data_IF_925112878745
#
_entry.id   IF_925112878745
#
_cell.length_a   1.000
_cell.length_b   1.000
_cell.length_c   1.000
_cell.angle_alpha   90.00
_cell.angle_beta   90.00
_cell.angle_gamma   90.00
#
_symmetry.space_group_name_H-M   'P 1'
#
loop_
_entity.id
_entity.type
_entity.pdbx_description
1 polymer ?
#
# COMPACT_ATOMS: atom_id res chain seq x y z
N UNK A 1 -0.61 21.47 0.26
CA UNK A 1 0.28 21.76 0.15
C UNK A 1 1.19 19.96 -0.38
N UNK A 2 1.34 20.72 -1.45
CA UNK A 2 2.10 19.26 -2.30
C UNK A 2 3.23 18.75 -1.56
N UNK A 3 3.07 17.45 -1.36
CA UNK A 3 4.26 16.61 -0.25
C UNK A 3 4.75 16.33 -1.14
N UNK A 4 5.85 16.26 -1.85
CA UNK A 4 7.03 16.46 -3.29
C UNK A 4 7.87 14.88 -2.52
N UNK A 5 7.85 14.41 -1.33
CA UNK A 5 8.94 13.54 -1.25
C UNK A 5 7.61 12.36 -0.91
N UNK A 6 8.28 11.41 -1.78
CA UNK A 6 7.27 9.64 -1.40
C UNK A 6 9.08 8.44 -0.89
N UNK A 7 8.42 7.93 0.27
CA UNK A 7 9.69 6.58 0.39
C UNK A 7 8.55 5.93 0.48
N UNK A 8 9.31 4.60 -0.12
CA UNK A 8 9.15 3.51 -0.48
C UNK A 8 9.35 2.18 0.80
N UNK A 9 8.59 1.27 0.95
CA UNK A 9 9.06 0.17 1.94
C UNK A 9 8.45 -1.26 1.27
N UNK A 10 9.34 -2.28 1.00
CA UNK A 10 9.01 -3.34 0.49
C UNK A 10 9.28 -4.46 1.87
N UNK A 11 8.23 -5.22 2.39
CA UNK A 11 8.15 -5.96 3.35
C UNK A 11 8.12 -7.35 2.69
N UNK A 12 8.67 -8.22 3.68
CA UNK A 12 8.43 -9.24 3.12
C UNK A 12 7.37 -10.20 3.91
N UNK A 13 6.08 -10.54 3.40
CA UNK A 13 4.59 -11.22 3.78
C UNK A 13 5.40 -12.89 4.12
N UNK A 14 4.46 -13.42 3.47
CA UNK A 14 4.22 -15.16 3.46
C UNK A 14 4.95 -15.40 2.25
N UNK A 15 5.56 -16.67 2.75
CA UNK A 15 5.61 -17.73 3.72
C UNK A 15 6.65 -17.22 5.23
N UNK A 16 7.38 -15.96 4.79
CA UNK A 16 8.46 -15.70 5.24
C UNK A 16 8.19 -14.84 6.84
N UNK A 17 7.00 -14.67 6.91
CA UNK A 17 5.89 -14.24 7.94
C UNK A 17 4.54 -14.54 7.59
N UNK A 18 3.82 -14.83 8.91
CA UNK A 18 2.39 -14.89 8.33
C UNK A 18 1.51 -13.38 8.12
N UNK A 19 0.06 -13.38 7.93
CA UNK A 19 -0.61 -12.01 7.79
C UNK A 19 -0.46 -11.22 9.39
N UNK A 20 -0.53 -11.76 10.03
CA UNK A 20 -0.70 -11.18 11.76
C UNK A 20 1.21 -10.64 12.00
N UNK A 21 2.16 -11.49 11.66
CA UNK A 21 3.52 -11.11 11.82
C UNK A 21 3.59 -9.91 11.12
N UNK A 22 3.38 -10.02 9.91
CA UNK A 22 3.27 -8.45 8.59
C UNK A 22 3.20 -7.65 9.06
N UNK A 23 1.77 -7.86 9.49
CA UNK A 23 0.87 -6.15 9.91
C UNK A 23 1.48 -6.20 11.30
N UNK A 24 2.51 -6.75 12.31
CA UNK A 24 2.94 -6.09 13.63
C UNK A 24 4.20 -5.70 13.24
N UNK A 25 4.93 -5.91 11.80
CA UNK A 25 5.84 -5.53 11.28
C UNK A 25 5.55 -4.31 10.93
N UNK A 26 4.69 -4.10 10.35
CA UNK A 26 4.26 -2.66 9.59
C UNK A 26 4.00 -1.63 10.87
N UNK A 27 3.51 -2.06 11.72
CA UNK A 27 3.05 -1.51 13.11
C UNK A 27 4.43 -0.92 13.26
N UNK A 28 5.15 -2.25 13.52
CA UNK A 28 6.74 -1.37 14.39
C UNK A 28 7.30 -0.16 13.20
N UNK A 29 6.81 -0.79 11.83
CA UNK A 29 7.53 0.35 11.49
C UNK A 29 7.29 1.85 11.31
N UNK A 30 6.09 1.58 11.11
CA UNK A 30 5.26 3.29 11.47
C UNK A 30 5.14 3.98 12.54
N UNK A 31 5.03 3.13 13.85
CA UNK A 31 5.53 3.49 14.65
C UNK A 31 6.92 3.67 15.74
N UNK A 32 7.72 3.50 14.80
CA UNK A 32 9.05 3.34 15.26
C UNK A 32 9.89 2.72 16.21
N UNK A 33 8.28 1.61 16.98
CA UNK A 33 9.00 0.82 17.97
C UNK A 33 8.07 1.51 19.42
N UNK A 34 7.85 2.84 19.02
CA UNK A 34 6.84 3.53 20.51
C UNK A 34 5.59 2.85 20.55
N UNK A 35 5.26 3.08 22.01
CA UNK A 35 4.43 2.42 22.31
C UNK A 35 3.09 3.86 22.27
N UNK A 36 2.08 3.78 22.42
CA UNK A 36 0.88 4.44 22.59
C UNK A 36 0.01 4.58 21.86
N UNK A 37 -1.26 5.53 21.73
CA UNK A 37 -2.27 5.70 21.28
C UNK A 37 -2.32 5.43 19.61
N UNK A 38 -1.39 6.23 18.65
CA UNK A 38 -1.12 5.81 17.45
C UNK A 38 -0.66 4.44 16.84
N UNK A 39 -0.03 3.15 17.61
CA UNK A 39 0.21 2.48 17.91
C UNK A 39 -0.84 0.97 18.27
N UNK A 40 -1.72 1.74 19.89
CA UNK A 40 -3.02 1.00 19.94
C UNK A 40 -4.13 0.83 18.37
N UNK A 41 -4.19 1.93 18.04
CA UNK A 41 -5.58 2.38 17.14
C UNK A 41 -4.66 1.45 16.27
N UNK A 42 -3.56 0.64 15.60
CA UNK A 42 -3.15 0.27 14.22
C UNK A 42 -3.25 -1.16 14.66
N UNK A 43 -2.82 -1.53 15.95
CA UNK A 43 -3.09 -3.13 16.89
C UNK A 43 -4.72 -3.30 16.59
N UNK A 44 -5.98 -1.90 16.97
CA UNK A 44 -6.76 -2.50 16.64
C UNK A 44 -7.73 -3.22 15.70
N UNK A 45 -6.91 -2.83 14.74
CA UNK A 45 -7.43 -2.90 12.89
C UNK A 45 -6.61 -4.59 12.88
N UNK A 46 -5.91 -4.93 13.58
CA UNK A 46 -4.96 -6.24 12.93
C UNK A 46 -5.66 -7.34 12.12
N UNK A 47 -6.83 -7.40 12.52
CA UNK A 47 -7.83 -8.77 12.24
C UNK A 47 -8.07 -8.15 10.84
N UNK A 48 -8.52 -6.70 10.50
CA UNK A 48 -9.21 -6.43 8.88
C UNK A 48 -7.51 -6.76 8.11
N UNK A 49 -6.70 -5.65 8.58
CA UNK A 49 -5.19 -5.59 7.80
C UNK A 49 -4.77 -7.13 7.42
N UNK A 50 -5.08 -8.32 8.60
CA UNK A 50 -4.46 -9.49 8.01
C UNK A 50 -5.62 -10.07 7.00
N UNK A 51 -6.60 -9.86 6.58
CA UNK A 51 -7.12 -10.50 5.63
C UNK A 51 -6.70 -9.61 4.32
N UNK A 52 -6.58 -8.40 4.24
CA UNK A 52 -6.20 -8.08 3.08
C UNK A 52 -4.57 -8.45 3.11
N UNK A 53 -4.00 -8.44 3.72
CA UNK A 53 -1.98 -9.31 3.64
C UNK A 53 -2.36 -11.06 3.47
N UNK A 54 -3.30 -11.52 3.51
CA UNK A 54 -3.30 -13.21 2.99
C UNK A 54 -4.37 -12.87 1.76
N UNK A 55 -5.01 -11.73 0.92
CA UNK A 55 -5.46 -11.97 0.10
C UNK A 55 -4.07 -11.15 -1.37
N UNK A 56 -3.08 -10.61 -0.58
CA UNK A 56 -2.35 -10.37 -1.29
C UNK A 56 -2.14 -8.82 -1.95
N UNK A 57 -3.21 -8.10 -1.05
CA UNK A 57 -3.79 -6.82 -1.61
C UNK A 57 -2.43 -6.22 -1.69
N UNK A 58 -1.63 -5.92 -0.95
CA UNK A 58 -0.58 -5.13 -1.20
C UNK A 58 0.55 -5.54 -2.03
N UNK A 59 0.61 -6.51 -2.73
CA UNK A 59 1.71 -7.10 -3.33
C UNK A 59 2.01 -5.89 -4.29
N UNK A 60 0.76 -5.65 -4.99
CA UNK A 60 0.95 -4.79 -6.26
C UNK A 60 0.25 -3.06 -6.03
N UNK A 61 -0.34 -3.27 -4.81
CA UNK A 61 -1.09 -1.78 -4.35
C UNK A 61 -1.02 -1.65 -3.42
N UNK A 62 0.12 -0.31 -2.74
CA UNK A 62 0.53 0.02 -1.72
C UNK A 62 0.45 0.51 -0.57
N UNK A 63 -0.03 0.08 0.08
CA UNK A 63 -0.70 0.53 1.80
C UNK A 63 0.18 2.08 1.89
N UNK A 64 -0.79 2.97 1.95
CA UNK A 64 0.13 4.48 1.89
C UNK A 64 -0.62 5.05 3.05
N UNK A 65 0.38 5.47 3.66
CA UNK A 65 0.55 6.64 4.98
C UNK A 65 0.76 8.12 4.22
N UNK A 66 -0.47 8.78 5.18
CA UNK A 66 -0.35 10.26 4.36
C UNK A 66 0.27 11.20 6.23
N UNK A 67 0.89 11.75 6.43
CA UNK A 67 1.30 12.77 7.65
C UNK A 67 1.42 13.88 7.25
N UNK A 68 2.08 14.49 8.11
CA UNK A 68 2.50 16.18 8.29
C UNK A 68 4.17 15.70 8.20
N UNK A 69 4.89 15.21 6.74
CA UNK A 69 5.89 14.76 5.92
C UNK A 69 5.90 13.98 4.74
N UNK A 70 6.43 13.01 4.16
CA UNK A 70 7.05 12.21 3.27
C UNK A 70 5.43 11.53 3.73
N UNK A 71 5.15 11.15 2.53
CA UNK A 71 4.09 9.84 2.11
C UNK A 71 4.53 8.58 1.86
N UNK A 72 4.70 7.62 2.73
CA UNK A 72 5.04 6.58 2.79
C UNK A 72 4.30 5.31 2.33
N UNK A 73 4.48 4.60 1.08
CA UNK A 73 3.90 3.80 0.41
C UNK A 73 4.70 2.47 0.85
N UNK A 74 3.88 1.70 1.18
CA UNK A 74 4.43 -0.11 1.84
C UNK A 74 3.70 -0.89 0.91
N UNK A 75 4.62 -1.65 0.13
CA UNK A 75 4.29 -3.05 -0.52
C UNK A 75 4.73 -4.35 0.35
N UNK A 76 4.10 -5.61 -0.16
CA UNK A 76 4.52 -6.71 0.51
C UNK A 76 4.98 -7.48 -0.85
N UNK A 77 6.15 -8.27 -0.67
CA UNK A 77 6.69 -9.58 -0.99
C UNK A 77 6.07 -10.87 -0.47
N UNK A 78 5.52 -11.60 -1.48
CA UNK A 78 4.79 -13.40 -1.10
C UNK A 78 5.64 -14.53 -1.83
N UNK A 79 5.41 -15.81 -1.30
CA UNK A 79 5.99 -16.75 -2.14
C UNK A 79 7.53 -16.75 -2.21
N UNK A 80 7.64 -17.19 -3.11
CA UNK A 80 9.31 -17.12 -3.63
C UNK A 80 10.27 -15.87 -3.22
N UNK A 81 9.57 -14.65 -3.86
CA UNK A 81 9.62 -13.22 -3.26
C UNK A 81 10.55 -12.92 -2.09
N UNK A 82 9.36 -13.50 -1.26
CA UNK A 82 9.09 -13.22 0.19
C UNK A 82 10.43 -14.01 1.21
N UNK A 83 10.44 -15.77 0.72
CA UNK A 83 12.02 -16.14 1.09
C UNK A 83 12.87 -15.61 0.53
N UNK A 84 13.28 -15.52 -1.02
CA UNK A 84 14.78 -14.86 -1.52
C UNK A 84 14.64 -13.30 -0.73
N UNK A 85 13.96 -12.49 -0.57
CA UNK A 85 14.39 -11.15 0.06
C UNK A 85 14.63 -9.92 -0.66
N UNK A 86 15.64 -10.68 -1.82
CA UNK A 86 16.32 -9.59 -2.19
C UNK A 86 15.95 -8.01 -2.96
N UNK A 87 14.44 -7.87 -2.83
CA UNK A 87 13.66 -6.78 -3.21
C UNK A 87 13.19 -6.38 -1.62
N UNK A 88 13.60 -6.69 -1.01
CA UNK A 88 13.15 -5.95 0.75
C UNK A 88 13.61 -5.11 1.07
N UNK A 89 12.98 -4.04 1.59
CA UNK A 89 13.18 -2.54 2.01
C UNK A 89 12.14 -2.69 3.53
N UNK A 90 13.01 -3.15 4.59
CA UNK A 90 12.56 -3.03 5.89
C UNK A 90 13.19 -1.98 6.66
N UNK A 91 14.14 -1.43 6.64
CA UNK A 91 15.04 -0.59 6.78
C UNK A 91 14.17 0.70 8.08
N UNK A 92 14.27 0.78 8.66
CA UNK A 92 13.62 2.06 9.85
C UNK A 92 13.53 3.43 8.78
N UNK A 93 12.23 3.79 8.86
CA UNK A 93 12.09 5.18 8.45
C UNK A 93 12.44 6.35 8.77
N UNK A 94 13.21 7.26 8.16
CA UNK A 94 14.14 8.79 8.65
C UNK A 94 13.13 9.47 9.01
N UNK A 95 11.82 9.70 9.23
CA UNK A 95 11.15 10.66 9.65
C UNK A 95 10.20 9.88 10.30
N UNK A 96 8.84 10.47 11.08
CA UNK A 96 7.72 10.04 11.80
C UNK A 96 6.73 9.89 11.04
N UNK A 97 6.27 8.72 10.26
CA UNK A 97 5.13 8.62 9.15
C UNK A 97 3.81 8.55 9.60
N UNK A 98 3.71 9.21 11.38
CA UNK A 98 2.40 9.18 11.90
C UNK A 98 2.23 10.22 12.24
N UNK A 99 3.42 11.47 11.97
CA UNK A 99 3.29 13.04 12.64
C UNK A 99 2.13 14.07 11.94
N UNK A 100 1.49 14.16 13.21
CA UNK A 100 0.52 15.54 12.93
C UNK A 100 -1.14 14.42 12.59
N UNK A 101 -1.97 15.06 11.87
CA UNK A 101 -2.66 14.93 11.11
C UNK A 101 -2.83 13.97 10.28
N UNK A 102 -2.17 12.35 10.38
CA UNK A 102 -1.78 11.04 9.64
C UNK A 102 -3.45 10.23 9.83
N UNK A 103 -3.35 9.39 8.04
CA UNK A 103 -4.07 8.50 7.86
C UNK A 103 -3.16 7.53 6.73
N UNK A 104 -4.19 6.50 6.71
CA UNK A 104 -3.57 5.58 6.39
C UNK A 104 -4.94 4.85 5.56
N UNK A 105 -4.37 4.41 4.55
CA UNK A 105 -5.32 3.96 2.92
C UNK A 105 -4.98 2.36 2.91
N UNK A 106 -5.45 1.42 3.35
CA UNK A 106 -5.34 0.14 3.07
C UNK A 106 -5.98 -0.59 1.54
N UNK A 107 -5.36 -1.07 0.65
CA UNK A 107 -5.13 -1.30 -0.60
C UNK A 107 -6.53 -2.67 -0.10
N UNK A 108 -7.54 -2.95 -1.05
CA UNK A 108 -8.40 -4.00 -0.32
C UNK A 108 -9.03 -4.75 -2.05
N UNK A 109 -9.29 -5.79 -1.92
CA UNK A 109 -9.95 -6.26 -3.17
C UNK A 109 -11.72 -5.39 -3.52
N UNK A 110 -12.31 -5.35 -4.49
CA UNK A 110 -13.55 -4.93 -4.63
C UNK A 110 -14.49 -5.42 -3.94
N UNK A 111 -14.46 -6.83 -4.02
CA UNK A 111 -15.43 -7.73 -3.27
C UNK A 111 -15.78 -7.33 -1.84
N UNK A 112 -14.51 -7.66 -1.00
CA UNK A 112 -14.07 -7.37 0.27
C UNK A 112 -14.46 -6.21 0.39
N UNK A 113 -14.17 -4.92 0.29
CA UNK A 113 -14.56 -3.30 0.77
C UNK A 113 -15.52 -2.89 1.15
N UNK A 114 -16.43 -3.38 0.72
CA UNK A 114 -17.95 -2.89 1.86
C UNK A 114 -17.70 -3.32 3.11
N UNK A 115 -17.17 -4.77 3.54
CA UNK A 115 -16.94 -5.06 4.95
C UNK A 115 -16.36 -4.42 5.72
N UNK A 116 -14.64 -4.04 4.92
CA UNK A 116 -13.72 -3.83 5.22
C UNK A 116 -14.01 -2.54 5.65
N UNK A 117 -14.77 -1.55 4.79
CA UNK A 117 -14.99 -0.32 5.09
C UNK A 117 -15.97 0.06 6.86
N UNK A 118 -16.65 -1.33 6.75
CA UNK A 118 -17.89 -1.22 7.72
C UNK A 118 -16.63 -1.57 9.10
N UNK A 119 -15.95 -2.75 8.78
CA UNK A 119 -15.05 -2.99 9.97
C UNK A 119 -13.95 -1.92 10.93
N UNK A 120 -13.25 -1.21 9.48
CA UNK A 120 -12.04 -0.17 9.75
C UNK A 120 -12.93 1.31 10.52
N UNK A 121 -14.06 1.16 9.69
CA UNK A 121 -15.21 2.68 10.34
C UNK A 121 -15.40 2.30 11.75
N UNK A 122 -15.37 1.21 12.14
CA UNK A 122 -15.66 1.24 14.02
C UNK A 122 -14.52 1.17 14.99
N UNK A 123 -13.57 0.89 14.25
CA UNK A 123 -11.93 0.61 14.81
C UNK A 123 -11.49 2.09 14.95
N UNK A 124 -11.40 3.24 13.83
CA UNK A 124 -10.76 4.41 13.21
C UNK A 124 -11.20 5.13 12.52
N UNK A 125 -11.20 5.89 12.49
CA UNK A 125 -11.61 7.58 11.25
C UNK A 125 -9.92 7.82 10.19
N UNK A 126 -8.90 7.33 10.65
CA UNK A 126 -7.80 7.93 9.85
C UNK A 126 -7.58 6.38 9.04
N UNK A 127 -7.54 5.39 9.47
CA UNK A 127 -7.84 4.05 8.60
C UNK A 127 -8.79 3.74 7.90
N UNK A 128 -8.80 3.69 6.37
CA UNK A 128 -9.58 3.40 5.34
C UNK A 128 -9.24 2.39 4.61
N UNK A 129 -10.32 1.83 3.80
CA UNK A 129 -9.69 0.95 2.40
C UNK A 129 -10.20 1.35 1.18
N UNK A 130 -9.87 1.03 0.06
CA UNK A 130 -10.24 1.22 -1.00
C UNK A 130 -9.33 0.09 -1.89
N UNK A 131 -10.50 0.54 -3.03
CA UNK A 131 -10.29 -0.14 -3.97
C UNK A 131 -9.18 -0.54 -4.53
N UNK A 132 -8.03 -2.05 -4.79
CA UNK A 132 -6.90 -1.63 -4.72
C UNK A 132 -6.56 -1.31 -6.04
N UNK A 133 -7.81 -1.67 -6.83
CA UNK A 133 -7.35 -1.27 -8.86
C UNK A 133 -7.14 0.58 -8.55
N UNK A 134 -7.74 1.13 -7.81
CA UNK A 134 -7.53 2.40 -7.80
C UNK A 134 -6.68 2.83 -7.42
N UNK A 135 -6.22 4.48 -8.04
CA UNK A 135 -5.13 4.78 -7.78
C UNK A 135 -4.98 5.47 -6.40
N UNK A 136 -4.32 5.88 -5.79
CA UNK A 136 -4.48 6.68 -4.47
C UNK A 136 -3.58 7.84 -4.78
N UNK A 137 -4.86 9.04 -4.30
CA UNK A 137 -4.20 10.35 -4.75
C UNK A 137 -3.72 10.59 -6.54
N UNK A 138 -3.87 11.86 -7.02
CA UNK A 138 -3.64 11.93 -8.43
C UNK A 138 -2.50 11.91 -8.64
N UNK A 139 -2.28 10.73 -8.78
CA UNK A 139 -0.59 10.64 -9.70
C UNK A 139 -1.04 11.71 -10.97
N UNK A 140 -0.48 12.66 -11.37
CA UNK A 140 -0.22 13.67 -12.14
C UNK A 140 0.47 12.46 -13.05
N UNK A 141 -0.20 12.56 -14.10
CA UNK A 141 0.45 11.31 -15.18
C UNK A 141 1.72 12.10 -16.29
N UNK A 142 2.96 12.15 -15.98
CA UNK A 142 4.20 12.32 -16.77
C UNK A 142 4.41 10.95 -17.29
N UNK A 143 4.94 10.19 -16.21
CA UNK A 143 5.64 9.05 -16.64
C UNK A 143 5.36 7.98 -17.05
N UNK A 144 3.94 7.72 -17.59
CA UNK A 144 2.97 6.82 -18.01
C UNK A 144 2.75 7.10 -19.93
N UNK A 145 3.71 7.99 -20.09
CA UNK A 145 3.65 8.76 -21.46
C UNK A 145 4.79 7.75 -22.57
N UNK A 146 5.21 6.58 -22.37
CA UNK A 146 6.00 6.69 -23.39
C UNK A 146 6.05 4.67 -23.41
N UNK A 147 4.32 4.29 -23.14
CA UNK A 147 4.59 2.76 -23.23
C UNK A 147 2.88 2.53 -24.44
N UNK A 148 2.57 3.65 -24.62
CA UNK A 148 1.59 3.85 -26.13
C UNK A 148 1.99 4.60 -27.04
N UNK A 149 2.98 3.92 -27.72
CA UNK A 149 2.76 3.85 -29.11
C UNK A 149 1.66 3.35 -29.93
N UNK A 150 0.61 4.48 -29.94
CA UNK A 150 -0.60 4.04 -30.95
C UNK A 150 -0.42 3.51 -32.20
N UNK A 151 -0.49 2.09 -31.90
CA UNK A 151 0.14 1.70 -33.50
C UNK A 151 -1.55 1.74 -34.01
N UNK A 152 -1.46 2.65 -34.94
CA UNK A 152 -2.55 2.12 -36.06
C UNK A 152 -1.81 1.32 -37.01
N UNK A 153 -2.87 0.30 -37.48
CA UNK A 153 -2.69 -0.66 -38.80
C UNK A 153 -4.15 -0.05 -39.49
N UNK A 154 -3.53 0.66 -40.52
CA UNK A 154 -4.66 0.95 -41.56
C UNK A 154 -4.57 0.22 -42.46
N UNK A 155 -5.61 -0.87 -42.61
CA UNK A 155 -6.39 -1.68 -43.34
C UNK A 155 -6.60 -1.24 -45.04
N UNK A 156 -6.37 0.07 -45.25
CA UNK A 156 -7.42 0.24 -46.36
C UNK A 156 -6.50 0.63 -47.67
N UNK A 157 -4.78 0.60 -47.39
CA UNK A 157 -3.79 0.76 -48.13
C UNK A 157 -3.31 -0.40 -48.27
N UNK A 158 -3.15 -1.29 -47.76
CA UNK A 158 -2.91 -2.34 -48.23
C UNK A 158 -3.63 -3.50 -49.38
N UNK A 159 -4.56 -3.50 -49.32
CA UNK A 159 -5.45 -4.22 -50.30
C UNK A 159 -5.40 -3.39 -51.34
N UNK A 160 -4.60 -2.32 -51.80
CA UNK A 160 -4.72 -1.60 -53.30
C UNK A 160 -3.11 -1.89 -53.81
N UNK A 161 -2.71 -3.06 -53.68
CA UNK A 161 -1.67 -3.33 -54.37
C UNK A 161 -1.02 -4.58 -54.74
#
# INVERSE_FOLDING_TARGET
MSNATVVKRVVRGSPHRDSVETWDFIVGLLTQGKSGPKRDELLSVAGVASSILTEMAPKDAAIVVECKGPRTRIYCLYDEDAIDGSDAKEDALGHDPLEGEWAISLPCPKDDLAWVERALKAKSKRITARDMTSKFGSESTEDSKKASADFSFDTSEFLKS
#
